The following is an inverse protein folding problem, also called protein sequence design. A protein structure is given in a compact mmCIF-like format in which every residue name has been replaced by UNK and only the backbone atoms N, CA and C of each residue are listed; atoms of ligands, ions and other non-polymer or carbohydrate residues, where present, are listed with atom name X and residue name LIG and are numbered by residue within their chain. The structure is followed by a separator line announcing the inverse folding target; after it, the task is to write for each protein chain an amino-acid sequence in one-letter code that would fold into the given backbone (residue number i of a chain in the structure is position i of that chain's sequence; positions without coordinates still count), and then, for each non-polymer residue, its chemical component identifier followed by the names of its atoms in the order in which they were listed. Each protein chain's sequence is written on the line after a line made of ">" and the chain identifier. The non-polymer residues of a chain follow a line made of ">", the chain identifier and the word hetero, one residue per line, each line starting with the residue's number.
data_IF_076126959198
#
_entry.id   IF_076126959198
#
_cell.length_a   1.000
_cell.length_b   1.000
_cell.length_c   1.000
_cell.angle_alpha   90.00
_cell.angle_beta   90.00
_cell.angle_gamma   90.00
#
_symmetry.space_group_name_H-M   'P 1'
#
loop_
_entity.id
_entity.type
_entity.pdbx_description
1 polymer ?
#
# COMPACT_ATOMS: atom_id res chain seq x y z
N UNK A 1 -24.96 2.58 -5.51
CA UNK A 1 -24.57 1.24 -4.99
C UNK A 1 -25.26 0.37 -4.74
N UNK A 2 -25.55 -1.02 -5.89
CA UNK A 2 -26.39 -2.24 -5.80
C UNK A 2 -26.40 -2.45 -4.14
N UNK A 3 -27.05 -3.13 -3.12
CA UNK A 3 -27.17 -3.68 -2.38
C UNK A 3 -26.43 -4.73 -2.39
N UNK A 4 -26.58 -5.48 -3.11
CA UNK A 4 -25.99 -6.79 -3.73
C UNK A 4 -24.28 -6.82 -3.45
N UNK A 5 -23.85 -5.48 -4.38
CA UNK A 5 -22.85 -5.61 -4.51
C UNK A 5 -22.05 -4.89 -3.03
N UNK A 6 -22.53 -4.18 -2.52
CA UNK A 6 -22.14 -3.97 -1.03
C UNK A 6 -22.48 -5.13 -0.20
N UNK A 7 -23.12 -5.90 -0.36
CA UNK A 7 -23.23 -7.32 1.03
C UNK A 7 -21.98 -8.22 0.91
N UNK A 8 -22.24 -8.14 -0.58
CA UNK A 8 -20.46 -9.53 -1.33
C UNK A 8 -19.37 -8.79 -0.53
N UNK A 9 -19.45 -7.57 -0.84
CA UNK A 9 -17.77 -6.89 -0.04
C UNK A 9 -17.82 -7.01 1.49
N UNK A 10 -18.85 -6.76 1.82
CA UNK A 10 -18.57 -6.90 3.62
C UNK A 10 -18.55 -8.25 4.03
N UNK A 11 -19.04 -9.40 3.04
CA UNK A 11 -18.77 -10.90 2.97
C UNK A 11 -17.24 -11.14 3.13
N UNK A 12 -16.60 -10.39 2.29
CA UNK A 12 -15.21 -10.70 1.71
C UNK A 12 -14.55 -10.08 3.04
N UNK A 13 -14.60 -9.01 3.42
CA UNK A 13 -14.04 -8.43 4.65
C UNK A 13 -14.37 -9.02 5.64
N UNK A 14 -15.07 -9.65 6.10
CA UNK A 14 -15.75 -10.45 7.25
C UNK A 14 -14.98 -11.68 6.86
N UNK A 15 -14.73 -12.41 5.93
CA UNK A 15 -13.68 -13.84 5.85
C UNK A 15 -12.06 -13.17 5.92
N UNK A 16 -11.56 -12.05 5.67
CA UNK A 16 -10.53 -11.84 5.80
C UNK A 16 -10.46 -11.70 7.58
N UNK A 17 -11.52 -11.79 8.21
CA UNK A 17 -11.08 -11.40 9.72
C UNK A 17 -11.42 -10.05 10.25
N UNK A 18 -12.16 -9.44 9.50
CA UNK A 18 -12.08 -8.18 10.11
C UNK A 18 -13.21 -7.92 10.92
N UNK A 19 -13.45 -7.73 12.35
CA UNK A 19 -14.55 -7.38 12.88
C UNK A 19 -15.33 -6.06 12.49
N UNK A 20 -16.76 -6.46 12.83
CA UNK A 20 -17.63 -5.38 12.50
C UNK A 20 -17.52 -3.84 12.97
N UNK A 21 -17.30 -3.76 13.95
CA UNK A 21 -16.54 -2.84 14.74
C UNK A 21 -15.40 -1.94 14.05
N UNK A 22 -14.56 -2.85 13.54
CA UNK A 22 -13.69 -2.39 12.48
C UNK A 22 -14.15 -2.01 11.07
N UNK A 23 -14.62 -2.64 10.55
CA UNK A 23 -15.61 -2.39 9.61
C UNK A 23 -16.65 -1.03 9.41
N UNK A 24 -17.31 -0.70 10.32
CA UNK A 24 -17.99 0.78 10.63
C UNK A 24 -16.81 1.31 10.54
N UNK A 25 -15.68 1.37 11.48
CA UNK A 25 -14.51 2.30 11.31
C UNK A 25 -14.17 2.60 9.72
N UNK A 26 -13.60 1.37 8.89
CA UNK A 26 -13.42 1.99 7.82
C UNK A 26 -14.44 2.44 6.63
N UNK A 27 -15.64 2.01 7.02
CA UNK A 27 -16.58 2.76 6.06
C UNK A 27 -16.48 4.04 6.93
N UNK A 28 -16.81 4.52 7.90
CA UNK A 28 -16.55 6.09 8.35
C UNK A 28 -15.58 7.12 7.78
N UNK A 29 -14.04 6.34 7.62
CA UNK A 29 -13.13 6.83 7.48
C UNK A 29 -12.95 7.19 6.16
N UNK A 30 -13.58 6.04 5.18
CA UNK A 30 -13.29 5.74 3.55
C UNK A 30 -14.08 5.45 3.25
N UNK A 31 -15.05 5.92 3.46
CA UNK A 31 -16.59 5.87 2.29
C UNK A 31 -16.39 4.95 0.95
N UNK A 32 -15.67 6.03 -0.04
CA UNK A 32 -15.23 5.77 -1.18
C UNK A 32 -14.67 4.62 -1.48
N UNK A 33 -14.42 3.62 -0.80
CA UNK A 33 -13.70 2.07 -0.86
C UNK A 33 -14.74 1.51 -1.35
N UNK A 34 -15.88 1.42 -0.55
CA UNK A 34 -17.34 0.76 -0.74
C UNK A 34 -17.69 1.43 -2.44
N UNK A 35 -17.43 2.24 -3.20
CA UNK A 35 -17.73 2.29 -4.36
C UNK A 35 -16.96 1.84 -5.11
N UNK A 36 -15.47 1.50 -4.63
CA UNK A 36 -14.58 0.74 -5.75
C UNK A 36 -14.59 -0.34 -6.15
N UNK A 37 -14.43 -1.39 -7.27
CA UNK A 37 -14.61 -1.71 -8.09
C UNK A 37 -13.65 -3.28 -6.78
N UNK A 38 -14.06 -4.15 -6.31
CA UNK A 38 -13.11 -5.64 -6.15
C UNK A 38 -12.43 -6.22 -6.76
N UNK A 39 -11.32 -6.30 -7.20
CA UNK A 39 -10.53 -6.51 -8.66
C UNK A 39 -10.74 -8.44 -8.53
N UNK A 40 -10.51 -8.53 -9.93
CA UNK A 40 -10.33 -10.22 -10.05
C UNK A 40 -9.16 -10.97 -9.30
N UNK A 41 -8.15 -10.09 -9.36
CA UNK A 41 -7.35 -10.55 -8.86
C UNK A 41 -7.00 -10.28 -6.98
N UNK A 42 -8.36 -10.20 -6.62
CA UNK A 42 -8.10 -9.73 -5.23
C UNK A 42 -7.80 -11.28 -4.03
N UNK A 43 -7.58 -12.66 -5.09
CA UNK A 43 -7.17 -13.73 -3.53
C UNK A 43 -5.19 -13.26 -4.11
N UNK A 44 -4.92 -13.68 -5.51
CA UNK A 44 -3.55 -12.83 -5.76
C UNK A 44 -2.94 -12.28 -4.77
N UNK A 45 -4.02 -10.88 -4.68
CA UNK A 45 -3.63 -9.70 -4.04
C UNK A 45 -3.19 -9.86 -2.37
N UNK A 46 -4.38 -11.11 -2.06
CA UNK A 46 -3.91 -11.18 -0.17
C UNK A 46 -3.51 -12.23 -0.46
N UNK A 47 -2.93 -13.13 -0.91
CA UNK A 47 -1.51 -13.71 -0.50
C UNK A 47 -0.69 -13.07 -0.62
N UNK A 48 -0.36 -12.54 -1.59
CA UNK A 48 0.86 -11.07 -1.91
C UNK A 48 0.81 -10.61 -0.67
N UNK A 49 -0.23 -9.70 0.01
CA UNK A 49 0.31 -8.68 1.27
C UNK A 49 0.23 -9.98 2.29
N UNK A 50 -0.57 -10.86 2.48
CA UNK A 50 -0.13 -11.69 4.08
C UNK A 50 0.97 -12.01 3.66
N UNK A 51 1.89 -12.29 2.39
CA UNK A 51 3.01 -13.10 2.70
C UNK A 51 3.85 -11.54 2.83
N UNK A 52 3.46 -9.97 2.60
CA UNK A 52 4.69 -9.36 2.67
C UNK A 52 4.52 -8.72 4.19
N UNK A 53 3.19 -8.73 4.71
CA UNK A 53 2.44 -8.90 6.48
C UNK A 53 3.13 -9.15 7.16
N UNK A 54 3.59 -10.49 7.34
CA UNK A 54 4.25 -11.68 7.65
C UNK A 54 2.62 -12.09 8.83
N UNK A 55 1.74 -11.78 8.79
CA UNK A 55 0.82 -12.34 8.90
C UNK A 55 -0.61 -12.14 9.02
N UNK A 56 -1.46 -13.17 9.22
CA UNK A 56 -3.65 -12.62 9.00
C UNK A 56 -3.80 -11.33 9.73
N UNK A 57 -3.33 -11.36 10.77
CA UNK A 57 -3.74 -10.34 11.89
C UNK A 57 -3.04 -8.80 11.58
N UNK A 58 -1.66 -9.15 11.14
CA UNK A 58 -1.26 -7.57 10.25
C UNK A 58 -1.42 -6.84 8.91
N UNK A 59 -1.54 -7.88 8.13
CA UNK A 59 -2.74 -7.30 7.21
C UNK A 59 -3.54 -6.72 7.61
N UNK A 60 -4.89 -7.75 8.22
CA UNK A 60 -5.78 -6.82 8.79
C UNK A 60 -5.88 -5.81 9.18
N UNK A 61 -5.20 -5.59 10.10
CA UNK A 61 -4.93 -4.06 10.67
C UNK A 61 -4.27 -3.06 9.92
N UNK A 62 -3.42 -3.66 8.80
CA UNK A 62 -3.10 -2.85 7.59
C UNK A 62 -4.53 -1.75 6.86
N UNK A 63 -5.01 -3.42 6.21
CA UNK A 63 -6.60 -3.06 5.36
C UNK A 63 -7.30 -2.15 6.38
N UNK A 64 -7.66 -2.10 7.85
CA UNK A 64 -8.32 -1.72 8.36
C UNK A 64 -8.12 0.02 8.84
N UNK A 65 -6.51 -0.16 8.97
CA UNK A 65 -5.95 1.35 8.39
C UNK A 65 -5.87 2.12 7.56
N UNK A 66 -5.74 1.61 6.31
CA UNK A 66 -6.01 1.25 4.94
C UNK A 66 -6.72 0.82 4.07
N UNK A 67 -8.20 1.18 3.99
CA UNK A 67 -9.21 0.44 2.98
C UNK A 67 -8.84 0.21 1.50
N UNK A 68 -7.94 1.26 1.29
CA UNK A 68 -7.56 1.66 0.11
C UNK A 68 -6.57 0.51 -0.26
N UNK A 69 -5.68 0.14 0.39
CA UNK A 69 -5.11 -1.17 -0.30
C UNK A 69 -5.46 -2.35 -1.30
N UNK A 70 -6.93 -2.15 -0.87
CA UNK A 70 -8.04 -3.36 -1.27
C UNK A 70 -8.44 -3.02 -2.92
N UNK A 71 -8.13 -1.35 -3.08
CA UNK A 71 -8.47 -1.00 -4.65
C UNK A 71 -7.69 -0.24 -5.54
N UNK A 72 -6.42 -0.31 -4.78
CA UNK A 72 -5.02 0.46 -5.67
C UNK A 72 -4.89 -0.67 -7.10
N UNK A 73 -4.72 -0.25 -8.16
CA UNK A 73 -3.69 -0.58 -8.94
C UNK A 73 -2.94 -2.27 -8.39
N UNK A 74 -2.72 -3.51 -8.44
CA UNK A 74 -2.17 -4.70 -7.58
C UNK A 74 -0.78 -4.51 -8.41
N UNK A 75 -0.58 -4.76 -9.72
CA UNK A 75 -0.05 -5.06 -10.55
C UNK A 75 0.91 -3.72 -11.13
N UNK A 76 0.29 -2.91 -11.05
CA UNK A 76 0.65 -1.85 -12.23
C UNK A 76 1.57 -0.80 -11.05
N UNK A 77 0.91 -0.54 -9.35
CA UNK A 77 1.37 0.07 -8.64
C UNK A 77 1.66 -0.13 -6.87
N UNK A 78 0.96 -1.42 -7.16
CA UNK A 78 1.49 -1.49 -5.56
C UNK A 78 2.64 -2.68 -5.45
N UNK A 79 2.39 -3.57 -6.36
CA UNK A 79 4.07 -4.42 -6.69
C UNK A 79 5.49 -3.59 -7.06
N UNK A 80 5.24 -2.63 -8.23
CA UNK A 80 5.96 -2.10 -8.11
C UNK A 80 6.75 -0.79 -7.35
N UNK A 81 5.71 -0.30 -6.22
CA UNK A 81 6.01 0.36 -5.07
C UNK A 81 6.97 -0.28 -4.19
N UNK A 82 6.40 -1.19 -3.77
CA UNK A 82 7.27 -2.96 -2.75
C UNK A 82 8.82 -2.67 -3.42
N UNK A 83 8.67 -3.22 -4.53
CA UNK A 83 9.76 -3.68 -4.98
C UNK A 83 10.83 -2.84 -5.12
N UNK A 84 10.19 -1.64 -5.28
CA UNK A 84 11.80 -0.50 -5.34
C UNK A 84 11.92 -0.15 -3.67
N UNK A 85 11.11 0.03 -2.76
CA UNK A 85 11.48 -0.10 -1.43
C UNK A 85 12.39 -1.21 -1.12
N UNK A 86 12.03 -2.13 -1.42
CA UNK A 86 13.04 -3.55 -0.82
C UNK A 86 14.89 -3.99 -1.97
N UNK A 87 14.54 -2.96 -3.41
CA UNK A 87 15.50 -2.79 -4.12
C UNK A 87 16.57 -1.69 -3.40
N UNK A 88 15.94 -0.77 -2.51
CA UNK A 88 16.61 0.35 -1.69
C UNK A 88 16.99 -0.42 -0.28
N UNK A 89 17.02 -1.98 -0.49
CA UNK A 89 17.53 -2.22 0.70
C UNK A 89 16.50 -1.95 2.24
N UNK A 90 15.48 -1.44 2.18
CA UNK A 90 14.54 -1.68 3.57
C UNK A 90 14.27 -3.37 3.76
N UNK A 91 14.91 -3.28 5.20
CA UNK A 91 14.12 -4.99 5.46
C UNK A 91 12.48 -4.95 5.44
N UNK A 92 12.17 -6.35 5.58
CA UNK A 92 10.25 -6.34 5.40
C UNK A 92 9.78 -5.76 6.58
N UNK A 93 10.82 -5.85 7.40
CA UNK A 93 10.04 -5.32 9.09
C UNK A 93 9.95 -3.59 8.91
N UNK A 94 11.26 -2.93 8.39
CA UNK A 94 10.92 -1.70 8.28
C UNK A 94 10.04 -1.12 7.26
N UNK A 95 9.59 -1.67 6.55
CA UNK A 95 8.68 -1.96 4.92
C UNK A 95 7.31 -1.84 6.00
N UNK A 96 7.42 -3.10 6.26
CA UNK A 96 5.54 -3.19 7.34
C UNK A 96 5.58 -1.90 7.93
N UNK A 97 6.40 -1.18 8.61
CA UNK A 97 6.44 -0.34 9.95
C UNK A 97 5.80 0.85 8.93
N UNK A 98 6.74 1.01 7.42
CA UNK A 98 6.72 2.78 6.90
C UNK A 98 5.01 2.04 6.47
N UNK A 99 4.70 1.11 5.58
CA UNK A 99 3.10 1.10 5.30
C UNK A 99 1.97 1.31 6.16
N UNK A 100 2.20 0.76 7.44
CA UNK A 100 1.16 0.76 8.60
C UNK A 100 1.29 2.19 9.19
N UNK A 101 2.45 2.80 9.20
CA UNK A 101 2.28 4.37 9.69
C UNK A 101 1.93 5.77 8.50
N UNK A 102 2.36 5.26 7.47
CA UNK A 102 1.92 5.81 6.07
C UNK A 102 1.16 4.98 4.90
N UNK A 103 -0.34 5.11 5.30
CA UNK A 103 -1.43 4.94 4.67
C UNK A 103 -0.89 5.46 2.94
N UNK A 104 -0.74 6.58 2.48
CA UNK A 104 -0.63 7.31 1.35
C UNK A 104 0.79 7.22 0.84
N UNK A 105 1.51 5.75 1.35
CA UNK A 105 3.46 5.76 0.31
C UNK A 105 2.69 5.40 -1.11
N UNK A 106 2.26 4.00 -0.77
CA UNK A 106 2.07 3.44 -2.16
C UNK A 106 1.17 4.22 -2.96
N UNK A 107 -0.16 5.07 -2.76
CA UNK A 107 -0.69 6.08 -4.14
C UNK A 107 0.22 7.46 -4.18
N UNK A 108 1.13 7.75 -3.53
CA UNK A 108 1.97 8.85 -3.74
C UNK A 108 3.37 8.66 -4.25
N UNK A 109 4.07 7.47 -4.35
CA UNK A 109 4.78 6.85 -4.70
C UNK A 109 4.83 6.77 -6.56
N UNK A 110 5.53 8.03 -7.14
CA UNK A 110 5.32 8.07 -8.44
C UNK A 110 6.63 7.31 -8.93
N UNK A 111 6.40 6.45 -9.85
CA UNK A 111 7.15 5.84 -11.03
C UNK A 111 7.51 5.81 -12.20
N UNK A 112 7.97 7.07 -12.30
CA UNK A 112 8.30 7.43 -13.89
C UNK A 112 10.23 6.83 -13.75
N UNK A 113 10.56 6.71 -15.41
CA UNK A 113 11.84 5.96 -15.45
C UNK A 113 13.13 6.32 -14.93
N UNK A 114 12.63 7.85 -15.02
CA UNK A 114 13.73 8.61 -14.47
C UNK A 114 13.76 8.43 -12.66
N UNK A 115 13.22 8.23 -12.02
CA UNK A 115 13.08 7.72 -10.65
C UNK A 115 14.13 6.56 -10.31
N UNK A 116 13.42 5.47 -11.06
CA UNK A 116 14.20 4.56 -10.91
C UNK A 116 15.40 4.37 -11.21
N UNK A 117 15.44 5.33 -12.59
CA UNK A 117 17.38 5.10 -13.15
C UNK A 117 18.02 6.07 -12.07
N UNK A 118 17.47 6.96 -11.19
CA UNK A 118 17.78 7.94 -10.27
C UNK A 118 18.33 6.77 -9.58
N UNK A 119 17.49 6.04 -8.87
CA UNK A 119 17.81 4.91 -7.83
C UNK A 119 19.03 4.00 -8.11
N UNK A 120 18.83 3.65 -8.86
CA UNK A 120 19.49 2.66 -9.89
C UNK A 120 21.44 3.17 -9.52
N UNK A 121 21.51 4.38 -10.47
CA UNK A 121 22.12 5.61 -10.21
C UNK A 121 22.80 5.95 -9.33
N UNK A 122 22.29 6.42 -7.74
CA UNK A 122 22.51 6.88 -7.22
C UNK A 122 22.93 5.55 -6.08
N UNK A 123 22.85 5.13 -6.10
CA UNK A 123 22.93 3.78 -5.44
C UNK A 123 22.76 3.50 -3.46
N UNK A 124 21.74 4.24 -3.53
CA UNK A 124 21.46 5.33 -2.44
C UNK A 124 21.95 4.46 -1.17
N UNK A 125 22.69 4.82 -0.39
CA UNK A 125 23.01 3.92 1.17
C UNK A 125 21.84 3.24 1.93
N UNK A 126 22.81 2.28 2.64
CA UNK A 126 21.73 1.22 3.63
C UNK A 126 21.85 1.92 5.07
N UNK A 127 22.26 3.15 4.95
CA UNK A 127 22.26 3.65 6.69
C UNK A 127 21.47 5.17 6.68
N UNK A 128 21.14 5.39 5.55
CA UNK A 128 20.41 6.71 5.63
C UNK A 128 19.16 6.82 6.55
N UNK A 129 19.51 7.98 8.00
CA UNK A 129 17.79 8.15 8.49
C UNK A 129 16.60 8.61 7.89
N UNK A 130 16.72 8.98 6.24
CA UNK A 130 15.60 9.62 5.83
C UNK A 130 14.80 8.51 5.59
N UNK A 131 15.38 7.10 5.55
CA UNK A 131 14.55 6.07 5.24
C UNK A 131 13.61 5.33 6.36
N UNK A 132 14.10 5.58 7.23
CA UNK A 132 13.67 4.92 8.77
C UNK A 132 12.56 6.45 9.33
N UNK A 133 12.47 7.49 8.81
CA UNK A 133 11.72 8.82 9.43
C UNK A 133 10.70 9.43 8.53
N UNK A 134 11.31 9.17 7.17
CA UNK A 134 10.80 10.33 6.16
C UNK A 134 10.75 9.46 4.97
N UNK A 135 9.89 8.57 4.42
CA UNK A 135 9.20 7.98 3.36
C UNK A 135 9.93 8.58 2.09
N UNK A 136 11.25 8.23 1.34
CA UNK A 136 12.07 8.99 0.70
C UNK A 136 11.46 9.91 -0.31
N UNK A 137 12.13 10.68 -1.03
CA UNK A 137 11.49 12.01 -1.45
C UNK A 137 10.89 11.48 -2.49
N UNK A 138 10.61 10.50 -2.87
CA UNK A 138 9.63 9.88 -4.04
C UNK A 138 8.29 10.93 -4.23
N UNK A 139 7.49 11.24 -3.60
CA UNK A 139 6.67 12.01 -3.64
C UNK A 139 6.94 13.74 -3.17
N UNK A 140 8.38 13.75 -2.88
CA UNK A 140 8.60 15.76 -3.33
C UNK A 140 9.99 15.65 -4.54
N UNK A 141 9.55 14.79 -5.07
CA UNK A 141 10.79 14.87 -6.38
C UNK A 141 9.99 15.65 -7.80
N UNK A 142 9.51 16.49 -7.20
CA UNK A 142 8.70 18.09 -8.04
C UNK A 142 10.39 18.36 -9.18
N UNK A 143 9.37 18.22 -10.76
CA UNK A 143 10.27 18.69 -11.49
C UNK A 143 11.08 20.31 -11.28
N UNK A 144 11.93 20.48 -10.28
CA UNK A 144 13.46 21.75 -10.67
C UNK A 144 13.47 21.71 -12.11
N UNK A 145 12.86 21.82 -12.58
CA UNK A 145 13.64 21.93 -14.55
C UNK A 145 14.94 23.37 -13.87
N UNK A 146 15.88 22.69 -13.93
CA UNK A 146 17.29 23.66 -14.54
C UNK A 146 17.36 23.77 -15.67
N UNK A 147 17.69 24.56 -16.65
CA UNK A 147 19.03 25.64 -15.89
C UNK A 147 18.45 26.69 -15.36
#
# INVERSE_FOLDING_TARGET
>A
MDIQILQSKLEILSHLGIKSTDLVRMVHCRPRFLNCKINVWLNERLEYLEALFGSRQVLVKAIVRNPSLLTYDFHNKVKPVIAIYESMGLSKGDLITVLLSRPTLIPRTTLDDEKIDYIRKTGVSKESKMYKTCGFPLCHISHRNHP
#
